data_IF_821376248104
#
_entry.id   IF_821376248104
#
_cell.length_a   1.000
_cell.length_b   1.000
_cell.length_c   1.000
_cell.angle_alpha   90.00
_cell.angle_beta   90.00
_cell.angle_gamma   90.00
#
_symmetry.space_group_name_H-M   'P 1'
#
loop_
_entity.id
_entity.type
_entity.pdbx_description
1 polymer ?
#
# COMPACT_ATOMS: atom_id res chain seq x y z
N UNK A 1 21.79 -11.69 -4.82
CA UNK A 1 20.13 -11.60 -4.94
C UNK A 1 19.67 -11.08 -6.02
N UNK A 2 18.55 -11.11 -6.63
CA UNK A 2 18.01 -10.67 -8.49
C UNK A 2 17.42 -10.05 -8.30
N UNK A 3 17.28 -8.96 -9.03
CA UNK A 3 16.04 -8.02 -9.64
C UNK A 3 14.88 -8.35 -10.21
N UNK A 4 14.10 -8.20 -10.69
CA UNK A 4 12.89 -8.47 -11.20
C UNK A 4 12.10 -7.50 -11.85
N UNK A 5 11.79 -8.16 -13.43
CA UNK A 5 11.11 -7.67 -14.21
C UNK A 5 9.93 -7.89 -14.92
N UNK A 6 8.57 -7.90 -15.00
CA UNK A 6 7.42 -8.06 -15.53
C UNK A 6 7.50 -6.90 -16.56
N UNK A 7 7.38 -7.87 -17.98
CA UNK A 7 7.47 -6.91 -19.40
C UNK A 7 6.48 -6.95 -20.08
N UNK A 8 5.51 -6.30 -20.02
CA UNK A 8 4.01 -6.14 -21.09
C UNK A 8 3.30 -7.45 -20.05
N UNK A 9 3.35 -7.93 -19.35
CA UNK A 9 2.92 -9.10 -18.41
C UNK A 9 1.09 -9.34 -18.82
N UNK A 10 0.40 -10.31 -19.18
CA UNK A 10 -0.76 -10.27 -19.53
C UNK A 10 -1.06 -11.95 -18.91
N UNK A 11 -2.60 -11.70 -18.52
CA UNK A 11 -2.63 -13.20 -17.96
C UNK A 11 -4.24 -12.90 -17.38
N UNK A 12 -5.05 -13.84 -18.86
CA UNK A 12 -6.33 -13.95 -18.69
C UNK A 12 -6.93 -15.74 -17.91
N UNK A 13 -8.64 -14.97 -17.70
CA UNK A 13 -9.20 -16.24 -16.85
C UNK A 13 -10.54 -16.35 -17.82
N UNK A 14 -10.55 -16.94 -18.96
CA UNK A 14 -11.71 -17.22 -19.95
C UNK A 14 -11.74 -15.54 -20.66
N UNK A 15 -12.66 -14.65 -20.39
CA UNK A 15 -12.82 -13.26 -20.82
C UNK A 15 -12.21 -12.21 -20.08
N UNK A 16 -12.28 -12.71 -18.36
CA UNK A 16 -11.73 -11.83 -17.67
C UNK A 16 -9.57 -11.92 -17.59
N UNK A 17 -9.55 -10.09 -18.43
CA UNK A 17 -8.39 -10.01 -17.91
C UNK A 17 -7.80 -9.60 -16.26
N UNK A 18 -7.03 -10.64 -16.22
CA UNK A 18 -6.73 -10.77 -14.01
C UNK A 18 -5.46 -9.42 -14.26
N UNK A 19 -4.40 -9.75 -15.18
CA UNK A 19 -3.29 -9.12 -15.30
C UNK A 19 -3.25 -8.50 -16.42
N UNK A 20 -3.32 -6.90 -16.67
CA UNK A 20 -3.89 -6.49 -18.25
C UNK A 20 -2.51 -5.54 -18.77
N UNK A 21 -1.22 -5.99 -19.37
CA UNK A 21 -0.01 -5.33 -19.50
C UNK A 21 0.76 -4.91 -18.84
N UNK A 22 0.89 -5.29 -17.72
CA UNK A 22 1.95 -5.14 -16.28
C UNK A 22 3.42 -5.22 -16.98
N UNK A 23 3.59 -3.93 -16.87
CA UNK A 23 5.55 -3.58 -16.85
C UNK A 23 5.43 -3.13 -15.15
N UNK A 24 6.96 -3.80 -15.00
CA UNK A 24 7.14 -3.27 -13.33
C UNK A 24 8.58 -3.87 -12.92
N UNK A 25 9.32 -2.97 -12.43
CA UNK A 25 11.03 -3.44 -12.14
C UNK A 25 11.09 -3.06 -10.96
N UNK A 26 11.83 -3.98 -10.01
CA UNK A 26 11.59 -4.05 -8.03
C UNK A 26 13.15 -4.62 -8.57
N UNK A 27 13.87 -3.35 -8.18
CA UNK A 27 15.55 -3.96 -7.73
C UNK A 27 15.74 -4.85 -6.81
N UNK A 28 17.18 -4.90 -7.11
CA UNK A 28 18.14 -6.20 -6.19
C UNK A 28 17.79 -5.58 -4.57
N UNK A 29 17.35 -6.66 -4.10
CA UNK A 29 17.02 -6.24 -2.38
C UNK A 29 15.96 -5.44 -1.89
N UNK A 30 15.32 -4.70 -2.99
CA UNK A 30 14.01 -3.86 -2.78
C UNK A 30 12.85 -4.89 -2.51
N UNK A 31 12.21 -4.20 -1.38
CA UNK A 31 10.89 -4.46 -0.57
C UNK A 31 9.39 -3.92 -1.22
N UNK A 32 9.21 -4.71 -2.35
CA UNK A 32 8.26 -3.93 -3.26
C UNK A 32 6.42 -4.49 -2.57
N UNK A 33 5.95 -3.43 -2.37
CA UNK A 33 4.65 -3.75 -2.15
C UNK A 33 3.41 -3.78 -3.12
N UNK A 34 2.83 -4.61 -3.77
CA UNK A 34 1.53 -4.82 -4.36
C UNK A 34 0.35 -4.28 -3.51
N UNK A 35 -0.30 -3.92 -3.69
CA UNK A 35 -1.06 -2.73 -3.18
C UNK A 35 -3.00 -2.52 -4.14
N UNK A 36 -3.70 -2.99 -3.41
CA UNK A 36 -5.17 -2.71 -4.36
C UNK A 36 -6.58 -3.69 -4.23
N UNK A 37 -7.31 -3.08 -4.27
CA UNK A 37 -8.69 -4.18 -3.57
C UNK A 37 -8.65 -5.53 -4.05
N UNK A 38 -9.25 -6.15 -3.82
CA UNK A 38 -9.68 -7.31 -3.62
C UNK A 38 -9.93 -7.32 -4.93
N UNK A 39 -9.54 -9.30 -6.12
CA UNK A 39 -9.79 -9.35 -7.26
C UNK A 39 -8.88 -8.22 -8.39
N UNK A 40 -8.25 -7.46 -7.98
CA UNK A 40 -7.49 -6.25 -8.81
C UNK A 40 -5.89 -7.23 -9.71
N UNK A 41 -6.21 -8.49 -9.58
CA UNK A 41 -4.75 -8.91 -9.88
C UNK A 41 -3.26 -9.38 -9.49
N UNK A 42 -3.21 -8.97 -8.20
CA UNK A 42 -2.16 -8.88 -7.43
C UNK A 42 -1.43 -10.18 -7.16
N UNK A 43 -2.62 -11.79 -6.69
CA UNK A 43 -2.12 -12.43 -6.44
C UNK A 43 -1.65 -13.16 -7.60
N UNK A 44 -2.47 -12.90 -8.76
CA UNK A 44 -2.11 -13.73 -9.94
C UNK A 44 -0.94 -13.47 -10.52
N UNK A 45 -0.51 -11.97 -10.46
CA UNK A 45 0.63 -11.52 -10.76
C UNK A 45 2.05 -12.36 -9.76
N UNK A 46 1.72 -12.51 -8.75
CA UNK A 46 2.99 -12.84 -7.91
C UNK A 46 3.16 -14.06 -7.93
N UNK A 47 1.31 -14.84 -8.41
CA UNK A 47 1.73 -16.30 -8.61
C UNK A 47 2.38 -16.24 -10.41
N UNK A 48 1.87 -15.70 -11.47
CA UNK A 48 3.16 -15.58 -12.89
C UNK A 48 4.54 -15.72 -12.24
N UNK A 49 4.69 -14.92 -11.30
CA UNK A 49 6.19 -14.50 -10.91
C UNK A 49 6.70 -16.19 -10.14
N UNK A 50 5.68 -16.79 -9.71
CA UNK A 50 5.90 -17.74 -8.78
C UNK A 50 6.09 -19.26 -10.24
N UNK A 51 5.67 -18.91 -10.81
CA UNK A 51 5.66 -19.45 -12.19
C UNK A 51 4.39 -20.84 -11.63
N UNK A 52 3.66 -20.51 -10.82
CA UNK A 52 2.50 -21.24 -10.43
C UNK A 52 1.53 -20.86 -11.71
N UNK A 53 1.25 -19.64 -12.30
CA UNK A 53 0.41 -19.26 -13.28
C UNK A 53 1.06 -19.15 -14.84
N UNK A 54 0.89 -19.67 -15.82
CA UNK A 54 1.75 -19.30 -16.75
C UNK A 54 1.18 -17.91 -17.30
N UNK A 55 2.33 -17.52 -17.61
CA UNK A 55 1.80 -15.83 -18.69
C UNK A 55 0.76 -16.10 -19.88
N UNK A 56 0.43 -15.32 -20.44
CA UNK A 56 -0.37 -15.90 -21.47
C UNK A 56 0.12 -14.39 -22.89
N UNK A 57 0.74 -13.72 -22.52
CA UNK A 57 1.53 -12.89 -22.92
C UNK A 57 2.54 -12.01 -22.29
N UNK A 58 3.69 -11.12 -22.74
CA UNK A 58 4.94 -10.46 -22.49
C UNK A 58 5.70 -11.55 -21.72
N UNK A 59 6.86 -11.28 -20.86
CA UNK A 59 7.68 -12.00 -20.12
C UNK A 59 8.24 -11.41 -18.65
N UNK A 60 8.85 -12.75 -17.73
CA UNK A 60 8.96 -12.28 -16.42
C UNK A 60 10.72 -12.51 -16.30
N UNK A 61 11.27 -11.58 -15.73
CA UNK A 61 12.83 -11.99 -15.59
C UNK A 61 13.04 -12.16 -13.89
N UNK A 62 14.13 -12.69 -13.54
CA UNK A 62 14.83 -12.76 -12.24
C UNK A 62 15.81 -12.74 -12.68
N UNK A 63 16.61 -11.67 -12.27
CA UNK A 63 18.35 -11.86 -12.81
C UNK A 63 18.14 -11.22 -14.06
N UNK A 64 19.35 -11.85 -14.81
CA UNK A 64 19.43 -11.93 -16.01
C UNK A 64 18.52 -12.93 -16.70
N UNK A 65 17.90 -13.84 -15.67
CA UNK A 65 17.40 -15.12 -16.66
C UNK A 65 15.92 -14.89 -16.77
N UNK A 66 15.28 -14.86 -18.13
CA UNK A 66 13.93 -15.45 -18.63
C UNK A 66 13.42 -16.86 -17.87
N UNK A 67 12.58 -15.75 -16.93
CA UNK A 67 11.75 -17.18 -16.26
C UNK A 67 10.34 -17.51 -16.50
N UNK A 68 9.89 -16.95 -18.02
CA UNK A 68 8.67 -16.83 -18.91
C UNK A 68 8.15 -18.16 -18.11
N UNK A 69 8.86 -18.98 -19.26
CA UNK A 69 8.37 -20.60 -19.27
C UNK A 69 9.08 -21.54 -17.87
N UNK A 70 9.88 -20.73 -17.15
CA UNK A 70 10.12 -21.73 -16.19
C UNK A 70 9.39 -22.51 -14.97
N UNK A 71 9.68 -23.53 -14.67
CA UNK A 71 8.87 -23.97 -13.90
C UNK A 71 9.04 -23.80 -12.10
N UNK A 72 8.56 -23.69 -11.24
CA UNK A 72 8.62 -23.05 -9.80
C UNK A 72 9.87 -23.33 -9.37
N UNK A 73 10.45 -24.62 -9.14
CA UNK A 73 11.17 -25.38 -9.02
C UNK A 73 13.10 -24.72 -9.35
N UNK A 74 12.64 -24.15 -10.44
CA UNK A 74 13.63 -23.69 -11.09
C UNK A 74 13.89 -22.08 -11.30
N UNK A 75 13.28 -21.22 -10.39
CA UNK A 75 13.49 -19.96 -10.38
C UNK A 75 13.99 -19.20 -9.21
N UNK A 76 14.16 -20.43 -8.10
CA UNK A 76 15.19 -19.91 -6.79
C UNK A 76 14.21 -19.09 -6.15
N UNK A 77 12.85 -19.14 -5.96
CA UNK A 77 12.36 -18.23 -5.25
C UNK A 77 11.95 -18.83 -4.03
N UNK A 78 11.29 -18.30 -2.60
CA UNK A 78 10.71 -18.91 -1.49
C UNK A 78 9.17 -18.01 -1.67
N UNK A 79 8.17 -18.48 -1.45
CA UNK A 79 7.26 -18.08 -1.10
C UNK A 79 6.00 -18.41 0.25
N UNK A 80 5.44 -17.58 0.55
CA UNK A 80 4.50 -17.48 1.61
C UNK A 80 3.31 -17.55 1.11
N UNK A 81 2.26 -18.02 1.39
CA UNK A 81 0.91 -18.16 1.05
C UNK A 81 0.47 -17.54 1.99
N UNK A 82 -0.94 -16.75 1.73
CA UNK A 82 -2.17 -16.18 2.33
C UNK A 82 -2.48 -17.64 3.56
N UNK A 83 -2.67 -19.04 3.03
CA UNK A 83 -2.82 -20.31 4.37
C UNK A 83 -1.68 -20.37 4.73
N UNK A 84 -0.90 -19.97 4.69
CA UNK A 84 0.44 -20.28 5.48
C UNK A 84 1.26 -21.25 4.54
N UNK A 85 0.16 -22.43 4.35
CA UNK A 85 0.58 -23.71 3.59
C UNK A 85 1.76 -24.64 4.30
N UNK A 86 1.60 -24.43 5.62
CA UNK A 86 2.13 -25.35 6.41
C UNK A 86 1.52 -26.63 6.32
N UNK A 87 2.49 -27.77 6.71
CA UNK A 87 2.07 -29.17 6.53
C UNK A 87 1.25 -29.32 7.71
N UNK A 88 0.27 -29.80 8.25
CA UNK A 88 -0.33 -29.60 9.97
C UNK A 88 0.26 -31.21 10.56
N UNK A 89 -0.04 -32.61 9.30
CA UNK A 89 0.85 -33.91 9.60
C UNK A 89 2.26 -33.50 10.53
N UNK A 90 3.43 -32.81 10.21
CA UNK A 90 4.69 -32.40 9.94
C UNK A 90 5.26 -31.82 11.26
N UNK A 91 6.13 -31.97 12.30
CA UNK A 91 6.83 -30.67 13.28
C UNK A 91 7.00 -29.76 12.21
N UNK A 92 7.75 -29.02 13.01
CA UNK A 92 7.88 -27.71 12.86
C UNK A 92 9.28 -27.97 12.16
N UNK A 93 10.18 -28.17 13.17
CA UNK A 93 11.20 -28.86 12.38
C UNK A 93 11.29 -29.17 10.78
N UNK A 94 10.50 -29.89 10.58
CA UNK A 94 10.07 -30.92 9.41
C UNK A 94 9.76 -30.19 8.29
N UNK A 95 9.01 -29.04 8.47
CA UNK A 95 7.84 -28.31 7.68
C UNK A 95 9.13 -27.23 7.24
N UNK A 96 10.64 -26.63 7.97
CA UNK A 96 11.15 -25.54 8.09
C UNK A 96 11.59 -26.23 6.78
N UNK A 97 12.12 -27.53 7.43
CA UNK A 97 13.88 -28.54 6.41
C UNK A 97 13.29 -28.66 5.23
N UNK A 98 11.71 -28.97 4.79
CA UNK A 98 10.84 -29.34 3.57
C UNK A 98 11.77 -29.48 2.25
N UNK A 99 11.59 -27.92 2.20
CA UNK A 99 12.39 -26.79 1.00
C UNK A 99 14.08 -27.59 0.77
N UNK A 100 14.44 -27.69 1.94
CA UNK A 100 16.17 -27.60 2.09
C UNK A 100 16.44 -29.67 1.38
N UNK A 101 15.49 -30.54 1.98
CA UNK A 101 15.12 -31.82 1.82
C UNK A 101 15.01 -31.96 0.50
N UNK A 102 14.11 -31.02 -0.26
CA UNK A 102 13.99 -31.06 -1.31
C UNK A 102 15.05 -30.74 -2.65
N UNK A 103 15.99 -29.88 -1.73
CA UNK A 103 17.18 -29.21 -2.85
C UNK A 103 17.71 -30.48 -2.47
N UNK A 104 17.92 -31.64 -1.67
CA UNK A 104 19.01 -32.64 -1.39
C UNK A 104 20.11 -32.34 -0.53
N UNK A 105 20.08 -30.95 -0.05
CA UNK A 105 20.76 -30.51 0.87
C UNK A 105 21.35 -31.59 1.75
N UNK A 106 22.61 -31.54 2.29
CA UNK A 106 23.06 -32.59 3.39
C UNK A 106 22.72 -32.14 5.20
N UNK A 107 22.60 -33.23 5.48
CA UNK A 107 21.83 -33.04 7.28
C UNK A 107 22.58 -32.08 7.87
N UNK A 108 24.25 -32.29 7.92
CA UNK A 108 24.14 -30.67 8.74
C UNK A 108 24.52 -29.46 8.29
N UNK A 109 23.87 -29.08 6.85
CA UNK A 109 23.35 -27.95 6.32
C UNK A 109 22.02 -27.34 6.70
N UNK A 110 21.08 -28.43 6.48
CA UNK A 110 19.58 -28.44 6.94
C UNK A 110 19.18 -28.34 8.46
N UNK A 111 20.21 -28.98 9.09
CA UNK A 111 20.26 -28.44 10.58
C UNK A 111 20.63 -27.33 11.22
N UNK A 112 21.91 -26.60 10.80
CA UNK A 112 21.86 -25.18 10.64
C UNK A 112 21.18 -24.15 10.37
N UNK A 113 20.64 -24.61 9.07
CA UNK A 113 19.76 -23.32 8.54
C UNK A 113 18.78 -23.49 9.12
N UNK A 114 17.88 -24.51 9.55
CA UNK A 114 16.88 -25.07 10.52
C UNK A 114 16.78 -24.05 11.51
N UNK A 115 17.91 -23.98 12.33
CA UNK A 115 18.06 -24.00 13.57
C UNK A 115 18.39 -22.00 13.59
N UNK A 116 19.01 -21.45 12.22
CA UNK A 116 19.08 -20.32 11.91
C UNK A 116 17.79 -19.79 12.19
N UNK A 117 17.31 -20.21 11.10
CA UNK A 117 15.63 -19.69 11.11
C UNK A 117 15.04 -19.73 12.11
N UNK A 118 14.59 -20.82 12.99
CA UNK A 118 13.95 -21.11 13.77
C UNK A 118 14.19 -19.65 14.85
N UNK A 119 15.62 -19.15 15.68
CA UNK A 119 16.31 -18.45 16.65
C UNK A 119 15.36 -17.00 16.16
N UNK A 120 15.81 -16.82 14.44
CA UNK A 120 15.87 -15.54 13.54
C UNK A 120 13.77 -15.04 14.06
N UNK A 121 13.30 -16.15 13.96
CA UNK A 121 11.93 -15.87 14.47
C UNK A 121 11.12 -16.19 15.78
N UNK A 122 12.43 -16.60 16.19
CA UNK A 122 11.95 -16.97 18.17
C UNK A 122 10.96 -18.17 18.21
N UNK A 123 11.26 -19.03 17.37
CA UNK A 123 10.02 -20.36 17.43
C UNK A 123 11.84 -21.68 17.50
N UNK A 124 12.40 -21.99 18.37
CA UNK A 124 13.33 -22.87 18.38
C UNK A 124 12.38 -23.72 19.43
N UNK A 125 11.96 -23.18 20.25
CA UNK A 125 11.07 -24.10 21.57
C UNK A 125 9.76 -25.10 21.00
N UNK A 126 9.50 -24.45 19.68
CA UNK A 126 8.80 -25.00 18.93
C UNK A 126 8.94 -26.21 18.09
N UNK A 127 10.27 -26.50 17.96
CA UNK A 127 10.83 -27.29 16.47
C UNK A 127 9.95 -28.58 16.71
N UNK A 128 10.01 -29.35 17.69
CA UNK A 128 9.61 -30.53 18.26
C UNK A 128 8.11 -30.64 18.11
N UNK A 129 7.29 -29.32 17.94
CA UNK A 129 5.89 -29.47 18.03
C UNK A 129 5.41 -29.94 17.10
N UNK A 130 3.78 -30.32 16.50
CA UNK A 130 3.46 -30.60 15.15
C UNK A 130 2.70 -29.12 15.09
N UNK A 131 2.84 -29.07 13.95
CA UNK A 131 2.25 -28.09 13.35
C UNK A 131 0.69 -27.73 13.45
N UNK A 132 0.11 -28.81 13.82
CA UNK A 132 -1.36 -28.51 14.16
C UNK A 132 -1.30 -28.18 15.52
N UNK A 133 -0.85 -27.90 16.49
CA UNK A 133 -1.16 -27.81 17.25
C UNK A 133 -0.59 -25.95 17.74
N UNK A 134 -0.06 -25.44 17.27
CA UNK A 134 0.45 -23.79 16.79
C UNK A 134 -1.24 -22.90 16.77
N UNK A 135 -0.92 -21.49 17.59
CA UNK A 135 -1.07 -20.54 17.34
C UNK A 135 -1.77 -19.99 15.37
N UNK A 136 -1.88 -18.97 15.08
CA UNK A 136 -2.26 -18.72 13.93
C UNK A 136 -0.80 -17.97 13.41
N UNK A 137 -0.41 -16.82 14.41
CA UNK A 137 0.88 -16.25 14.59
C UNK A 137 2.07 -17.60 14.19
N UNK A 138 2.10 -18.31 15.38
CA UNK A 138 3.15 -19.49 15.20
C UNK A 138 3.12 -20.17 14.08
N UNK A 139 2.40 -20.33 12.88
CA UNK A 139 2.10 -20.89 11.90
C UNK A 139 2.40 -20.28 10.71
N UNK A 140 2.32 -18.46 10.99
CA UNK A 140 2.74 -17.67 10.57
C UNK A 140 4.53 -17.42 10.04
N UNK A 141 4.99 -17.54 11.78
CA UNK A 141 6.21 -17.88 11.79
C UNK A 141 7.65 -19.28 11.13
N UNK A 142 6.50 -20.28 11.65
CA UNK A 142 6.31 -21.32 10.59
C UNK A 142 7.04 -21.26 9.12
N UNK A 143 5.86 -20.78 8.42
CA UNK A 143 6.13 -20.35 7.39
C UNK A 143 6.81 -19.21 6.96
N UNK A 144 6.82 -18.27 7.58
CA UNK A 144 8.30 -17.75 7.13
C UNK A 144 9.66 -18.10 7.23
N UNK A 145 10.24 -19.13 8.18
CA UNK A 145 11.42 -19.71 9.03
C UNK A 145 11.22 -20.71 7.62
N UNK A 146 10.47 -21.24 6.61
CA UNK A 146 10.58 -22.39 5.88
C UNK A 146 10.89 -21.62 4.12
N UNK A 147 10.51 -20.72 4.38
CA UNK A 147 10.69 -19.56 3.07
C UNK A 147 12.65 -19.29 3.61
N UNK A 148 12.65 -18.43 4.57
CA UNK A 148 14.07 -17.66 4.73
C UNK A 148 14.97 -19.18 4.97
N UNK A 149 14.92 -20.55 5.35
CA UNK A 149 15.85 -21.49 5.47
C UNK A 149 16.26 -21.53 4.27
N UNK A 150 15.33 -21.62 3.13
CA UNK A 150 16.07 -21.66 1.68
C UNK A 150 17.15 -21.10 1.24
N UNK A 151 17.18 -19.92 1.43
CA UNK A 151 18.06 -18.71 1.05
C UNK A 151 17.75 -18.21 -0.29
N UNK A 152 16.57 -18.35 -0.80
CA UNK A 152 15.94 -18.04 -2.08
C UNK A 152 16.56 -16.81 -2.66
N UNK A 153 16.50 -16.07 -3.83
CA UNK A 153 16.53 -15.09 -4.34
C UNK A 153 16.06 -13.56 -4.32
N UNK A 154 14.60 -14.59 -4.05
CA UNK A 154 13.09 -14.08 -4.32
C UNK A 154 12.46 -14.19 -3.57
N UNK A 155 11.42 -13.53 -2.32
CA UNK A 155 10.90 -13.90 -1.36
C UNK A 155 9.88 -13.59 -1.80
N UNK A 156 8.27 -14.11 -1.90
CA UNK A 156 7.01 -13.68 -2.25
C UNK A 156 6.42 -14.02 -1.34
N UNK A 157 5.60 -12.88 -0.63
CA UNK A 157 4.63 -12.79 -0.05
C UNK A 157 2.83 -12.74 0.16
N UNK A 158 2.08 -13.38 -0.08
CA UNK A 158 0.56 -13.68 -0.67
C UNK A 158 -0.22 -13.18 0.88
N UNK A 159 -0.38 -11.84 1.01
CA UNK A 159 -1.37 -11.38 2.13
C UNK A 159 -0.75 -12.52 3.22
N UNK A 160 0.18 -12.42 3.98
CA UNK A 160 0.95 -13.04 5.41
C UNK A 160 0.13 -12.84 6.34
N UNK A 161 -0.23 -11.94 6.67
CA UNK A 161 -0.59 -11.01 7.91
C UNK A 161 -2.38 -11.18 8.12
N UNK A 162 -3.13 -11.44 6.68
CA UNK A 162 -4.86 -11.43 6.30
C UNK A 162 -5.64 -12.00 7.60
N UNK A 163 -4.67 -13.26 8.32
CA UNK A 163 -5.51 -14.33 9.15
C UNK A 163 -5.14 -13.81 10.11
N UNK A 164 -4.76 -13.04 11.07
CA UNK A 164 -4.81 -12.66 12.26
C UNK A 164 -5.20 -11.97 12.43
N UNK A 165 -5.64 -11.91 14.11
CA UNK A 165 -5.97 -10.33 14.45
C UNK A 165 -5.33 -8.82 14.93
N UNK A 166 -6.61 -8.24 14.95
CA UNK A 166 -6.00 -6.46 14.74
C UNK A 166 -4.84 -6.28 15.40
N UNK A 167 -4.79 -7.12 16.80
CA UNK A 167 -3.22 -6.96 17.90
C UNK A 167 -1.85 -7.85 17.42
N UNK A 168 -2.55 -8.80 17.01
CA UNK A 168 -1.21 -9.40 16.51
C UNK A 168 -0.82 -9.73 15.16
N UNK A 169 -1.64 -8.61 14.64
CA UNK A 169 -1.31 -8.04 12.90
C UNK A 169 -0.26 -6.92 12.88
N UNK A 170 -0.62 -5.77 13.84
CA UNK A 170 0.25 -4.85 14.67
C UNK A 170 1.84 -5.16 15.21
N UNK A 171 2.03 -5.94 16.13
CA UNK A 171 3.18 -6.64 16.42
C UNK A 171 3.51 -7.53 15.45
N UNK A 172 3.01 -8.59 14.95
CA UNK A 172 3.77 -9.14 13.63
C UNK A 172 4.34 -8.54 12.35
N UNK A 173 3.62 -7.47 12.16
CA UNK A 173 3.73 -6.12 11.02
C UNK A 173 5.72 -5.52 11.16
N UNK A 174 5.77 -5.19 12.82
CA UNK A 174 6.76 -4.76 13.15
C UNK A 174 8.30 -5.62 13.21
N UNK A 175 7.74 -6.68 13.29
CA UNK A 175 8.59 -7.40 13.45
C UNK A 175 8.92 -7.93 12.23
N UNK A 176 8.40 -8.31 11.16
CA UNK A 176 8.34 -9.06 9.62
C UNK A 176 9.58 -7.63 9.36
N UNK A 177 9.32 -6.41 9.23
CA UNK A 177 9.62 -5.65 8.73
C UNK A 177 11.06 -5.36 9.27
N UNK A 178 11.36 -5.72 10.19
CA UNK A 178 12.85 -5.70 10.70
C UNK A 178 13.40 -7.27 10.19
N UNK A 179 12.81 -7.94 10.60
CA UNK A 179 13.18 -9.28 10.00
C UNK A 179 13.48 -9.04 8.48
N UNK A 180 12.66 -8.74 7.32
CA UNK A 180 12.95 -8.57 5.76
C UNK A 180 14.24 -7.83 5.72
N UNK A 181 14.16 -6.78 6.75
CA UNK A 181 14.93 -5.63 6.35
C UNK A 181 16.51 -6.42 6.81
N UNK A 182 16.28 -7.16 7.43
CA UNK A 182 17.86 -8.07 7.81
C UNK A 182 18.24 -9.16 6.68
N UNK A 183 17.63 -9.74 5.75
CA UNK A 183 17.60 -10.44 5.12
C UNK A 183 17.89 -9.56 3.60
N UNK A 184 18.96 -10.39 2.95
CA UNK A 184 19.74 -9.76 1.53
C UNK A 184 18.46 -10.62 0.63
N UNK A 185 17.58 -10.62 0.50
CA UNK A 185 16.65 -10.78 -0.29
C UNK A 185 15.32 -10.03 -1.53
N UNK A 186 15.06 -10.18 -2.55
CA UNK A 186 14.13 -9.14 -3.32
C UNK A 186 13.02 -9.45 -2.73
N UNK A 187 11.98 -9.10 -2.45
CA UNK A 187 10.65 -9.29 -1.78
C UNK A 187 9.34 -8.41 -2.65
N UNK A 188 8.88 -9.33 -3.06
CA UNK A 188 7.59 -8.95 -3.41
C UNK A 188 6.65 -9.42 -2.40
N UNK A 189 5.46 -8.02 -1.60
CA UNK A 189 4.59 -8.28 -0.46
C UNK A 189 3.21 -7.83 -1.25
N UNK A 190 2.45 -9.27 -1.44
CA UNK A 190 1.16 -8.62 -1.93
C UNK A 190 0.33 -8.48 -0.67
N UNK A 191 -0.72 -7.28 -0.03
CA UNK A 191 -1.48 -6.83 0.53
C UNK A 191 -2.86 -5.82 0.06
N UNK A 192 -3.68 -6.00 0.69
CA UNK A 192 -4.86 -4.86 0.49
C UNK A 192 -4.77 -4.34 2.09
N UNK A 193 -4.07 -4.54 2.80
CA UNK A 193 -3.93 -3.17 3.93
C UNK A 193 -3.32 -2.13 3.52
N UNK A 194 -3.81 -0.82 3.53
CA UNK A 194 -3.03 0.20 3.32
C UNK A 194 -1.89 0.31 4.24
N UNK A 195 -2.15 0.49 5.98
CA UNK A 195 -1.17 0.39 6.68
C UNK A 195 0.10 -0.17 6.37
N UNK A 196 -0.24 -1.53 6.16
CA UNK A 196 1.03 -2.71 5.78
C UNK A 196 2.05 -2.10 4.68
N UNK A 197 1.24 -1.71 3.45
CA UNK A 197 1.93 -0.82 2.38
C UNK A 197 2.38 0.13 2.75
N UNK A 198 2.12 1.05 3.83
CA UNK A 198 2.74 2.67 3.31
C UNK A 198 3.70 2.35 4.71
N UNK A 199 3.61 1.10 5.80
CA UNK A 199 4.53 1.73 6.98
C UNK A 199 5.70 0.57 6.47
N UNK A 200 5.45 -0.43 5.58
CA UNK A 200 6.60 -1.64 4.96
C UNK A 200 7.24 -1.98 4.25
N UNK A 201 6.80 -1.00 2.61
CA UNK A 201 7.47 -1.42 1.98
C UNK A 201 8.49 -0.20 1.12
N UNK A 202 9.56 -0.12 0.43
CA UNK A 202 10.29 0.45 -0.16
C UNK A 202 9.78 1.40 -1.14
N UNK A 203 8.96 1.07 -2.10
CA UNK A 203 8.10 1.09 -2.87
C UNK A 203 6.40 0.34 -3.00
N UNK A 204 5.70 0.96 -3.42
CA UNK A 204 4.25 0.32 -3.60
C UNK A 204 3.53 0.78 -5.07
N UNK A 205 3.50 -0.79 -5.44
CA UNK A 205 2.58 -0.49 -6.83
C UNK A 205 1.44 -0.71 -6.32
N UNK A 206 0.13 0.36 -6.72
CA UNK A 206 -1.05 0.13 -6.56
C UNK A 206 -1.55 -0.11 -7.72
N UNK A 207 -2.20 -1.21 -7.67
CA UNK A 207 -3.34 -2.16 -8.38
C UNK A 207 -4.46 -2.11 -8.81
N UNK A 208 -5.15 -1.67 -9.91
CA UNK A 208 -6.37 -1.37 -10.30
C UNK A 208 -6.68 -2.37 -11.70
N UNK A 209 -8.08 -3.12 -11.63
CA UNK A 209 -8.20 -4.02 -12.81
C UNK A 209 -7.09 -4.06 -13.52
N UNK A 210 -6.24 -4.50 -13.00
CA UNK A 210 -5.41 -5.72 -13.50
C UNK A 210 -3.83 -4.95 -13.87
N UNK A 211 -4.08 -3.73 -13.42
CA UNK A 211 -3.01 -2.66 -14.21
C UNK A 211 -2.24 -1.59 -13.17
N UNK A 212 -0.99 -1.43 -13.27
CA UNK A 212 -0.70 -0.36 -12.47
C UNK A 212 -1.27 0.53 -12.29
N UNK A 213 -1.53 1.52 -12.08
CA UNK A 213 -2.34 2.56 -11.83
C UNK A 213 -1.21 3.38 -11.13
N UNK A 214 -0.81 3.51 -10.04
CA UNK A 214 0.52 4.36 -9.85
C UNK A 214 1.91 3.74 -9.05
N UNK A 215 2.87 3.82 -9.02
CA UNK A 215 4.11 3.27 -8.64
C UNK A 215 4.63 4.48 -8.03
N UNK A 216 5.46 4.16 -6.77
CA UNK A 216 6.23 5.20 -5.87
C UNK A 216 6.51 5.07 -4.70
N UNK A 217 7.17 5.62 -3.96
CA UNK A 217 7.28 5.42 -2.69
C UNK A 217 6.74 5.46 -1.83
N UNK A 218 6.30 5.36 -0.23
CA UNK A 218 4.59 5.46 0.09
C UNK A 218 4.34 6.66 0.36
N UNK A 219 4.83 7.60 0.96
CA UNK A 219 4.58 9.49 1.30
C UNK A 219 4.26 9.72 -0.39
N UNK A 220 5.11 9.38 -1.04
CA UNK A 220 4.69 10.22 -2.76
C UNK A 220 3.09 9.48 -2.83
N UNK A 221 2.97 8.19 -2.98
CA UNK A 221 1.26 7.56 -3.39
C UNK A 221 0.55 7.81 -2.54
N UNK A 222 0.82 8.45 -0.96
CA UNK A 222 0.00 8.92 -0.26
C UNK A 222 -0.59 10.58 -0.26
N UNK A 223 0.70 10.86 -0.45
CA UNK A 223 0.66 12.57 -0.79
C UNK A 223 0.38 13.11 -2.27
N UNK A 224 0.92 12.65 -3.32
CA UNK A 224 0.77 13.22 -4.74
C UNK A 224 -0.27 11.28 -5.54
N UNK A 225 -1.23 11.33 -5.14
CA UNK A 225 -2.14 10.13 -5.87
C UNK A 225 -2.23 10.89 -7.53
N UNK A 226 -2.13 9.95 -8.35
CA UNK A 226 -2.23 9.90 -9.73
C UNK A 226 -3.58 10.19 -10.05
N UNK A 227 -4.58 9.91 -9.71
CA UNK A 227 -5.89 9.85 -9.75
C UNK A 227 -6.52 9.70 -8.53
N UNK A 228 -8.06 9.90 -8.62
CA UNK A 228 -9.11 10.11 -7.79
C UNK A 228 -9.23 8.29 -7.16
N UNK A 229 -8.84 7.28 -8.24
CA UNK A 229 -9.02 6.06 -7.36
C UNK A 229 -8.03 5.88 -6.47
N UNK A 230 -6.91 6.18 -6.83
CA UNK A 230 -5.26 6.05 -5.54
C UNK A 230 -6.09 6.90 -4.55
N UNK A 231 -6.48 8.11 -4.75
CA UNK A 231 -6.44 9.33 -3.77
C UNK A 231 -7.75 8.75 -3.08
N UNK A 232 -8.76 8.23 -3.58
CA UNK A 232 -9.83 7.78 -2.82
C UNK A 232 -9.32 5.95 -1.71
N UNK A 233 -8.65 5.57 -2.61
CA UNK A 233 -8.19 3.99 -2.55
C UNK A 233 -7.20 3.92 -1.17
N UNK A 234 -6.37 4.96 -1.20
CA UNK A 234 -5.36 4.98 0.01
C UNK A 234 -5.52 6.31 1.33
N UNK A 235 -5.54 5.98 2.75
CA UNK A 235 -5.49 6.75 3.35
C UNK A 235 -7.04 6.35 4.07
N UNK A 236 -6.86 6.40 5.66
CA UNK A 236 -8.36 6.03 6.06
C UNK A 236 -8.57 6.81 7.32
N UNK A 237 -9.78 8.27 6.70
CA UNK A 237 -10.47 8.18 6.06
C UNK A 237 -9.90 8.26 4.44
N UNK A 238 -10.50 8.11 3.03
CA UNK A 238 -9.83 8.56 1.94
C UNK A 238 -10.17 10.21 1.82
N UNK A 239 -8.96 10.26 0.40
CA UNK A 239 -9.25 12.01 0.65
C UNK A 239 -10.40 12.24 -0.19
N UNK A 240 -11.28 13.54 0.83
CA UNK A 240 -12.11 14.23 -0.16
C UNK A 240 -11.81 14.71 -1.33
N UNK A 241 -13.02 14.87 -2.08
CA UNK A 241 -12.94 15.37 -3.47
C UNK A 241 -14.31 16.63 -3.40
N UNK A 242 -14.22 17.96 -4.05
CA UNK A 242 -14.83 18.52 -4.27
C UNK A 242 -14.90 19.15 -5.30
N UNK A 243 -15.95 19.47 -6.11
CA UNK A 243 -15.98 20.17 -7.13
C UNK A 243 -15.67 21.73 -7.15
N UNK A 244 -14.47 21.85 -7.68
CA UNK A 244 -14.06 23.07 -7.97
C UNK A 244 -13.95 24.47 -8.90
N UNK A 245 -14.62 25.70 -8.76
CA UNK A 245 -14.03 26.74 -10.14
C UNK A 245 -12.74 26.98 -10.05
N UNK A 246 -12.33 27.16 -10.55
CA UNK A 246 -10.98 28.73 -10.71
C UNK A 246 -11.31 29.54 -11.33
N UNK A 247 -10.99 30.63 -11.06
CA UNK A 247 -10.92 32.29 -11.32
C UNK A 247 -9.17 33.14 -11.39
N UNK A 248 -8.89 33.99 -12.35
CA UNK A 248 -7.95 34.65 -12.04
C UNK A 248 -8.48 35.86 -11.92
N UNK A 249 -7.97 36.29 -10.57
CA UNK A 249 -7.68 37.54 -9.67
C UNK A 249 -6.35 38.62 -9.39
N UNK A 250 -6.04 39.28 -10.72
CA UNK A 250 -4.66 39.52 -10.34
C UNK A 250 -3.55 38.91 -10.55
N UNK A 251 -2.95 38.75 -9.06
CA UNK A 251 -2.12 38.14 -8.70
C UNK A 251 -2.19 37.02 -7.84
N UNK A 252 -3.23 36.28 -7.59
CA UNK A 252 -4.07 35.39 -6.97
C UNK A 252 -5.20 34.57 -8.01
N UNK A 253 -5.55 33.41 -8.22
CA UNK A 253 -6.25 32.92 -7.92
C UNK A 253 -7.62 32.62 -6.78
N UNK A 254 -8.98 32.42 -7.58
CA UNK A 254 -10.19 31.94 -6.70
C UNK A 254 -10.46 30.93 -6.79
N UNK A 255 -10.46 30.54 -5.72
CA UNK A 255 -11.06 29.09 -5.56
C UNK A 255 -12.64 28.51 -5.14
N UNK A 256 -13.62 28.44 -5.99
CA UNK A 256 -15.20 28.38 -5.86
C UNK A 256 -15.20 26.70 -5.64
N UNK A 257 -15.80 26.88 -4.37
CA UNK A 257 -16.08 25.11 -4.03
C UNK A 257 -17.78 25.51 -3.41
N UNK A 258 -18.09 23.99 -2.80
CA UNK A 258 -19.70 24.26 -2.74
C UNK A 258 -19.36 24.58 -0.82
N UNK A 259 -20.17 25.80 -0.40
CA UNK A 259 -20.24 26.21 0.77
C UNK A 259 -19.19 27.69 1.04
N UNK A 260 -18.44 27.85 0.19
CA UNK A 260 -17.63 29.07 -0.03
C UNK A 260 -16.51 29.21 -0.85
N UNK A 261 -15.59 30.28 -1.17
CA UNK A 261 -14.44 30.69 -1.64
C UNK A 261 -13.06 31.33 -0.72
N UNK A 262 -11.81 30.77 -1.33
CA UNK A 262 -10.67 31.04 -0.83
C UNK A 262 -9.70 31.53 -1.87
N UNK A 263 -8.76 32.37 -1.85
CA UNK A 263 -7.45 32.98 -2.17
C UNK A 263 -6.49 31.74 -2.70
N UNK A 264 -6.14 31.63 -3.67
CA UNK A 264 -4.91 30.82 -3.99
C UNK A 264 -3.92 31.57 -4.37
N UNK A 265 -2.57 31.41 -4.47
CA UNK A 265 -1.50 31.81 -5.17
C UNK A 265 -1.67 31.44 -6.44
N UNK A 266 -1.09 32.65 -7.48
CA UNK A 266 -1.09 32.69 -9.19
C UNK A 266 -1.09 31.75 -9.77
N UNK A 267 -0.09 30.47 -9.49
CA UNK A 267 0.28 29.41 -10.16
C UNK A 267 -1.15 28.50 -10.53
N UNK A 268 -1.77 28.62 -9.62
CA UNK A 268 -3.41 27.60 -10.05
C UNK A 268 -4.07 28.69 -10.92
N UNK A 269 -3.91 29.86 -11.07
CA UNK A 269 -4.26 30.45 -12.19
C UNK A 269 -5.04 29.92 -13.66
N UNK A 270 -3.30 28.83 -13.70
CA UNK A 270 -3.44 28.67 -14.85
C UNK A 270 -4.03 26.92 -15.06
N UNK A 271 -5.10 26.71 -14.03
CA UNK A 271 -6.05 26.22 -14.23
C UNK A 271 -7.60 26.60 -14.40
N UNK A 272 -7.51 27.88 -14.26
CA UNK A 272 -9.22 28.54 -15.38
C UNK A 272 -9.65 28.23 -16.21
N UNK A 273 -10.93 27.74 -16.02
CA UNK A 273 -11.81 27.19 -17.37
C UNK A 273 -11.66 25.35 -17.27
N UNK A 274 -10.84 24.91 -16.61
CA UNK A 274 -11.49 23.74 -16.32
C UNK A 274 -12.20 22.85 -15.62
N UNK A 275 -12.88 22.15 -15.67
CA UNK A 275 -13.51 21.42 -15.06
C UNK A 275 -12.72 20.32 -13.94
N UNK A 276 -12.69 21.12 -12.73
CA UNK A 276 -11.62 20.30 -11.73
C UNK A 276 -12.16 19.59 -10.80
N UNK A 277 -11.93 18.68 -9.90
CA UNK A 277 -11.87 18.20 -8.18
C UNK A 277 -10.80 18.72 -7.72
N UNK A 278 -10.88 19.38 -6.23
CA UNK A 278 -10.67 19.55 -5.29
C UNK A 278 -10.04 18.14 -4.45
N UNK A 279 -8.65 17.58 -4.62
CA UNK A 279 -8.38 16.45 -3.71
C UNK A 279 -7.83 16.96 -2.66
N UNK A 280 -8.15 16.55 -1.22
CA UNK A 280 -7.51 17.32 0.09
C UNK A 280 -7.80 16.33 0.73
N UNK A 281 -6.74 15.54 1.84
CA UNK A 281 -6.76 14.66 3.04
C UNK A 281 -7.99 15.21 4.71
N UNK A 282 -8.36 14.52 5.14
CA UNK A 282 -9.02 14.73 6.22
C UNK A 282 -8.30 15.70 7.23
N UNK A 283 -7.35 15.21 7.55
CA UNK A 283 -6.01 15.96 8.68
C UNK A 283 -5.49 17.59 8.11
N UNK A 284 -5.37 17.61 6.47
CA UNK A 284 -5.28 18.77 5.86
C UNK A 284 -6.30 19.76 5.92
N UNK A 285 -7.58 19.40 6.73
CA UNK A 285 -8.71 20.44 6.73
C UNK A 285 -8.65 21.12 8.43
N UNK A 286 -8.46 22.50 8.17
CA UNK A 286 -8.67 22.90 9.93
C UNK A 286 -10.06 23.08 10.12
N UNK A 287 -10.64 22.96 11.41
CA UNK A 287 -12.07 23.40 11.79
C UNK A 287 -11.95 24.58 12.91
N UNK A 288 -12.71 25.80 12.16
CA UNK A 288 -12.89 26.61 12.87
C UNK A 288 -14.33 26.90 13.85
N UNK A 289 -14.67 27.94 14.91
CA UNK A 289 -15.95 27.84 15.42
C UNK A 289 -16.37 29.36 15.19
N UNK A 290 -15.60 30.17 14.51
CA UNK A 290 -16.11 31.51 14.06
C UNK A 290 -15.79 31.70 12.01
N UNK A 291 -16.85 32.59 11.54
CA UNK A 291 -16.65 32.79 10.23
C UNK A 291 -15.07 33.83 10.05
N UNK A 292 -14.46 33.68 9.41
CA UNK A 292 -13.26 34.74 9.04
C UNK A 292 -13.48 34.44 7.79
N UNK A 293 -12.47 35.31 6.43
CA UNK A 293 -12.52 35.67 4.99
C UNK A 293 -11.23 34.06 4.68
N UNK A 294 -11.79 33.68 3.45
CA UNK A 294 -10.95 32.52 3.37
C UNK A 294 -11.56 30.94 4.04
N UNK A 295 -12.15 31.24 4.85
CA UNK A 295 -13.16 29.74 5.11
C UNK A 295 -14.20 29.15 4.27
N UNK A 296 -14.29 28.39 4.28
CA UNK A 296 -15.57 27.77 4.21
C UNK A 296 -16.66 26.90 4.74
N UNK A 297 -18.17 27.82 4.60
CA UNK A 297 -18.82 27.06 5.87
C UNK A 297 -19.02 26.23 5.73
N UNK A 298 -19.34 25.07 6.32
CA UNK A 298 -20.32 23.70 6.85
C UNK A 298 -20.85 23.80 7.94
N UNK A 299 -21.31 22.48 7.69
CA UNK A 299 -22.52 21.38 8.64
C UNK A 299 -22.16 20.28 9.49
N UNK A 300 -21.93 20.33 10.29
CA UNK A 300 -21.63 19.16 11.58
C UNK A 300 -22.73 17.81 11.04
N UNK A 301 -22.18 17.05 10.21
CA UNK A 301 -23.58 15.88 10.34
C UNK A 301 -23.31 14.93 11.96
N UNK A 302 -21.81 14.39 11.53
CA UNK A 302 -21.58 13.40 12.96
C UNK A 302 -20.52 13.51 12.96
N UNK A 303 -20.38 13.30 14.52
CA UNK A 303 -19.03 13.16 15.34
C UNK A 303 -18.31 11.93 15.50
N UNK A 304 -17.22 11.16 15.22
CA UNK A 304 -17.03 9.90 15.89
C UNK A 304 -15.69 10.51 16.19
N UNK A 305 -15.85 9.65 18.05
CA UNK A 305 -14.35 10.01 19.15
C UNK A 305 -13.86 8.62 18.38
N UNK A 306 -12.46 8.66 18.07
CA UNK A 306 -11.70 7.63 17.55
C UNK A 306 -10.52 7.36 18.72
N UNK A 307 -10.68 8.06 19.74
CA UNK A 307 -9.78 8.14 20.49
C UNK A 307 -8.61 9.04 20.83
N UNK A 308 -7.76 8.60 19.68
CA UNK A 308 -6.34 9.47 19.26
C UNK A 308 -6.71 11.05 18.71
N UNK A 309 -7.96 10.72 17.74
CA UNK A 309 -8.09 12.31 17.17
C UNK A 309 -9.67 11.97 17.23
N UNK A 310 -10.42 13.30 16.75
CA UNK A 310 -11.98 13.09 16.32
C UNK A 310 -12.08 12.66 14.75
N UNK A 311 -12.83 12.19 14.47
CA UNK A 311 -13.13 12.17 12.43
C UNK A 311 -15.06 13.10 12.75
N UNK A 312 -15.28 13.82 11.93
CA UNK A 312 -16.22 14.94 11.42
C UNK A 312 -16.76 14.73 10.21
N UNK A 313 -17.73 14.24 10.41
CA UNK A 313 -18.47 14.46 9.12
C UNK A 313 -19.54 15.87 8.54
N UNK A 314 -18.80 16.34 7.85
CA UNK A 314 -19.16 17.87 7.78
C UNK A 314 -19.94 17.79 6.76
N UNK A 315 -21.10 18.67 5.93
CA UNK A 315 -22.00 19.25 5.35
C UNK A 315 -21.34 20.46 4.62
N UNK A 316 -20.75 20.70 3.17
CA UNK A 316 -20.08 21.40 2.68
C UNK A 316 -21.21 21.70 1.42
N UNK A 317 -21.96 22.40 1.35
CA UNK A 317 -23.36 22.80 0.36
C UNK A 317 -24.09 21.47 0.03
N UNK A 318 -23.56 20.70 -0.66
CA UNK A 318 -24.32 19.79 -1.43
C UNK A 318 -23.39 18.57 -1.28
N UNK A 319 -21.80 18.79 -0.72
CA UNK A 319 -20.59 18.34 -0.74
C UNK A 319 -20.88 17.55 0.74
N UNK A 320 -20.21 16.29 1.23
CA UNK A 320 -19.91 15.30 2.30
C UNK A 320 -18.30 15.47 2.44
N UNK A 321 -17.72 15.81 3.56
CA UNK A 321 -16.64 15.73 3.82
C UNK A 321 -16.21 15.46 5.04
N UNK A 322 -14.84 14.51 5.16
CA UNK A 322 -14.44 14.05 6.81
C UNK A 322 -13.10 14.79 6.91
N UNK A 323 -13.10 15.08 8.02
CA UNK A 323 -12.47 16.25 8.53
C UNK A 323 -11.74 15.73 9.86
N UNK A 324 -10.79 15.27 10.29
CA UNK A 324 -9.86 14.43 11.21
C UNK A 324 -9.07 16.00 11.99
N UNK A 325 -9.80 15.80 13.64
CA UNK A 325 -9.37 16.84 14.28
C UNK A 325 -8.78 16.65 15.49
N UNK A 326 -8.27 17.22 16.25
CA UNK A 326 -7.40 16.63 17.79
C UNK A 326 -8.59 16.23 18.53
N UNK A 327 -8.34 15.29 19.44
CA UNK A 327 -9.27 14.60 20.04
C UNK A 327 -10.64 15.12 21.91
N UNK A 328 -9.83 16.37 22.01
CA UNK A 328 -9.98 17.49 22.81
C UNK A 328 -11.24 18.49 21.94
N UNK A 329 -11.15 18.47 20.93
CA UNK A 329 -12.53 19.10 20.48
C UNK A 329 -13.66 18.32 19.59
N UNK A 330 -14.64 18.79 20.13
CA UNK A 330 -16.01 18.46 20.16
C UNK A 330 -17.21 19.21 19.78
N UNK A 331 -16.86 19.86 18.52
CA UNK A 331 -17.94 19.96 17.53
C UNK A 331 -19.42 19.55 17.67
N UNK A 332 -20.39 20.62 18.23
CA UNK A 332 -21.78 20.11 18.22
C UNK A 332 -22.51 19.29 17.33
N UNK A 333 -23.37 18.01 17.09
CA UNK A 333 -23.71 18.40 15.78
C UNK A 333 -24.72 19.04 15.55
N UNK A 334 -25.15 19.30 14.35
CA UNK A 334 -25.81 20.33 13.51
C UNK A 334 -24.99 21.73 13.88
N UNK A 335 -24.58 21.61 14.82
CA UNK A 335 -23.70 23.39 14.41
C UNK A 335 -23.20 23.57 12.73
N UNK A 336 -22.90 25.06 13.17
CA UNK A 336 -21.80 25.30 12.00
C UNK A 336 -20.75 25.52 11.67
N UNK A 337 -19.86 25.27 11.09
CA UNK A 337 -18.25 25.17 11.17
C UNK A 337 -17.90 26.12 10.19
N UNK A 338 -16.48 26.75 10.33
CA UNK A 338 -15.44 27.02 9.25
C UNK A 338 -14.44 26.12 9.20
N UNK A 339 -14.09 25.80 7.69
CA UNK A 339 -13.13 25.34 7.36
C UNK A 339 -11.93 25.79 6.72
N UNK A 340 -10.53 25.26 7.40
CA UNK A 340 -9.48 25.73 6.71
C UNK A 340 -8.78 25.10 5.95
N UNK A 341 -9.06 24.99 4.48
CA UNK A 341 -8.13 24.22 3.70
C UNK A 341 -7.00 24.73 3.52
N UNK A 342 -5.80 23.71 3.85
CA UNK A 342 -4.74 23.89 3.50
C UNK A 342 -4.37 23.71 1.98
N UNK A 343 -3.43 24.89 1.58
CA UNK A 343 -3.07 24.87 0.11
C UNK A 343 -2.24 24.01 -0.14
N UNK A 344 -0.85 24.50 0.16
CA UNK A 344 -0.30 22.84 -0.06
C UNK A 344 -0.48 21.51 0.14
N UNK A 345 -1.13 20.89 0.60
CA UNK A 345 -1.86 20.13 0.60
C UNK A 345 -3.30 19.45 -0.55
N UNK A 346 -3.33 20.58 -0.98
CA UNK A 346 -4.54 20.49 -1.71
C UNK A 346 -4.05 19.56 -2.79
N UNK A 347 -4.48 18.43 -3.86
CA UNK A 347 -3.94 18.01 -5.16
C UNK A 347 -5.52 18.41 -6.12
N UNK A 348 -5.26 18.67 -7.49
CA UNK A 348 -6.20 19.20 -8.62
C UNK A 348 -6.18 17.93 -9.63
N UNK A 349 -7.46 17.48 -9.62
CA UNK A 349 -7.29 16.50 -10.72
C UNK A 349 -8.46 16.69 -11.58
N UNK A 350 -8.14 16.05 -13.19
CA UNK A 350 -9.51 16.56 -13.92
C UNK A 350 -10.70 15.71 -13.97
N UNK A 351 -11.87 16.63 -13.62
CA UNK A 351 -13.18 15.82 -13.14
C UNK A 351 -13.74 14.42 -13.61
N UNK A 352 -13.21 14.64 -15.07
CA UNK A 352 -14.05 13.34 -16.34
C UNK A 352 -13.05 12.52 -16.49
N UNK A 353 -11.92 12.75 -16.30
CA UNK A 353 -10.85 11.55 -16.61
C UNK A 353 -10.44 11.34 -15.40
N UNK A 354 -10.49 12.15 -13.46
CA UNK A 354 -10.40 11.68 -12.59
C UNK A 354 -8.36 11.85 -12.21
N UNK A 355 -7.97 12.54 -13.54
CA UNK A 355 -6.50 12.08 -13.83
C UNK A 355 -5.95 12.94 -12.71
N UNK A 356 -4.46 13.42 -12.23
CA UNK A 356 -3.96 14.75 -11.05
C UNK A 356 -3.69 15.52 -12.48
N UNK A 357 -3.86 16.49 -12.01
CA UNK A 357 -3.25 17.92 -12.91
C UNK A 357 -2.05 18.55 -11.62
N UNK A 358 -0.95 18.40 -12.51
CA UNK A 358 0.20 18.96 -11.85
C UNK A 358 0.38 20.53 -11.49
N UNK A 359 0.49 21.24 -10.81
CA UNK A 359 0.56 22.57 -10.73
C UNK A 359 1.88 22.63 -10.20
N UNK A 360 3.36 23.60 -10.88
CA UNK A 360 4.28 23.73 -10.68
C UNK A 360 4.56 24.08 -9.14
N UNK A 361 3.40 24.27 -8.23
CA UNK A 361 3.83 24.65 -6.60
C UNK A 361 4.11 23.12 -6.25
N UNK A 362 3.41 22.23 -6.41
CA UNK A 362 3.83 20.93 -6.21
C UNK A 362 5.50 20.08 -6.14
N UNK A 363 6.15 20.84 -6.77
CA UNK A 363 7.51 20.60 -7.05
C UNK A 363 8.65 21.40 -5.64
N UNK A 364 8.18 22.48 -4.71
CA UNK A 364 8.91 23.03 -4.17
C UNK A 364 8.55 22.16 -2.82
N UNK A 365 6.96 21.68 -2.51
CA UNK A 365 6.59 20.94 -1.30
C UNK A 365 7.36 19.68 -1.32
N UNK A 366 8.11 19.09 -2.37
CA UNK A 366 8.70 18.00 -1.91
C UNK A 366 10.29 17.99 -1.66
N UNK A 367 10.68 19.26 -1.98
CA UNK A 367 12.19 19.20 -1.41
C UNK A 367 12.15 20.02 0.15
N UNK A 368 10.91 20.30 0.70
CA UNK A 368 11.01 20.75 2.25
C UNK A 368 10.76 19.59 3.23
N UNK A 369 11.13 18.35 3.08
CA UNK A 369 10.58 17.53 3.97
C UNK A 369 12.27 16.68 4.52
N UNK A 370 12.30 17.97 5.58
CA UNK A 370 13.50 17.68 6.22
C UNK A 370 13.86 16.03 6.75
N UNK A 371 14.83 15.20 6.06
CA UNK A 371 15.40 14.21 6.64
C UNK A 371 16.22 14.33 8.06
N UNK A 372 15.29 14.40 9.09
CA UNK A 372 15.98 14.29 10.58
C UNK A 372 16.86 12.95 10.63
N UNK A 373 18.28 13.64 10.42
CA UNK A 373 19.41 11.62 10.21
C UNK A 373 19.54 11.73 12.14
#
# INVERSE_FOLDING_TARGET
MADIRFVGVHKRFGDFAAVDGVDLEVKDGEFMVLLGPSGCGKTTLLRCLAGLERVDDGRVYIGDRDATDLPPRRRRIAMVFQSYAVFPHMKVYDNIAFGLKMQKEKKPVIDERVRSAAELLHIEELLERYSSQLSGGQRQRVAVARAMATKAEVLLMDEPLSNLDALLRLEMRAELKTLLQSLDATTIYVTHDQIEALSMGDRIAVMNKGRIVQLGNPLEVYDNPSDTFVGGFIGTPPMNFLEAEVSSSGSTAVVEVSGGSFEFPSDVAALAGHDLLLGIRAEAIGVETAAADGLVRAKVIVLEPLGSHNLVTVRCGEDTLKVSIQADIFPQPTSDVWLRLEPARIRWMDRDTGTAIHTGAEELATETAVVIS
#
